data_IF_370944466456
#
_entry.id   IF_370944466456
#
_cell.length_a   1.000
_cell.length_b   1.000
_cell.length_c   1.000
_cell.angle_alpha   90.00
_cell.angle_beta   90.00
_cell.angle_gamma   90.00
#
_symmetry.space_group_name_H-M   'P 1'
#
loop_
_entity.id
_entity.type
_entity.pdbx_description
1 polymer ?
#
# COMPACT_ATOMS: atom_id res chain seq x y z
N UNK A 1 -26.24 23.79 0.33
CA UNK A 1 -24.99 23.91 0.81
C UNK A 1 -24.15 24.86 -0.56
N UNK A 2 -23.87 26.18 -0.44
CA UNK A 2 -23.22 26.23 -1.28
C UNK A 2 -21.87 25.87 -1.52
N UNK A 3 -21.60 26.22 -2.58
CA UNK A 3 -19.84 25.78 -2.71
C UNK A 3 -18.55 26.48 -2.10
N UNK A 4 -19.14 27.50 -1.77
CA UNK A 4 -18.75 28.56 -1.00
C UNK A 4 -18.55 28.36 1.13
N UNK A 5 -19.43 27.39 1.07
CA UNK A 5 -19.55 26.69 2.09
C UNK A 5 -18.91 25.49 2.76
N UNK A 6 -18.79 25.24 1.52
CA UNK A 6 -17.82 23.81 1.30
C UNK A 6 -16.64 23.94 1.29
N UNK A 7 -15.96 25.00 0.79
CA UNK A 7 -14.56 25.95 0.62
C UNK A 7 -14.53 26.19 2.10
N UNK A 8 -15.06 26.85 2.50
CA UNK A 8 -14.85 27.50 3.93
C UNK A 8 -14.51 26.48 5.17
N UNK A 9 -15.32 25.55 4.75
CA UNK A 9 -15.58 24.47 5.85
C UNK A 9 -14.19 23.59 5.86
N UNK A 10 -13.53 23.28 4.60
CA UNK A 10 -12.58 22.95 3.94
C UNK A 10 -11.43 23.31 4.50
N UNK A 11 -11.34 24.66 4.58
CA UNK A 11 -10.12 25.51 4.96
C UNK A 11 -9.76 25.36 6.07
N UNK A 12 -11.44 26.24 6.76
CA UNK A 12 -11.12 25.52 8.78
C UNK A 12 -10.45 24.39 9.25
N UNK A 13 -11.18 23.03 8.50
CA UNK A 13 -10.88 21.89 9.13
C UNK A 13 -8.78 21.92 8.45
N UNK A 14 -8.42 22.21 7.05
CA UNK A 14 -7.06 22.41 6.80
C UNK A 14 -5.81 23.31 7.88
N UNK A 15 -7.06 23.96 8.49
CA UNK A 15 -6.03 24.95 9.57
C UNK A 15 -6.25 24.24 10.68
N UNK A 16 -6.98 23.50 11.22
CA UNK A 16 -7.37 22.76 12.29
C UNK A 16 -6.53 21.57 12.71
N UNK A 17 -6.25 21.07 11.19
CA UNK A 17 -5.33 19.97 11.12
C UNK A 17 -3.79 19.97 10.83
N UNK A 18 -3.62 20.87 10.11
CA UNK A 18 -2.36 21.48 9.61
C UNK A 18 -2.61 21.03 8.03
N UNK A 19 -2.17 21.99 7.03
CA UNK A 19 -2.27 21.26 5.36
C UNK A 19 -1.65 20.24 5.37
N UNK A 20 -2.02 19.14 4.34
CA UNK A 20 -1.18 17.85 4.15
C UNK A 20 0.43 18.58 3.55
N UNK A 21 1.24 18.20 4.16
CA UNK A 21 2.70 18.37 4.08
C UNK A 21 3.22 16.80 3.01
N UNK A 22 4.09 17.33 2.41
CA UNK A 22 5.18 16.28 1.56
C UNK A 22 5.64 15.51 2.21
N UNK A 23 6.38 15.91 3.04
CA UNK A 23 7.00 15.12 3.66
C UNK A 23 6.26 14.39 4.99
N UNK A 24 5.41 14.68 5.27
CA UNK A 24 4.35 14.07 6.24
C UNK A 24 3.83 13.04 5.34
N UNK A 25 3.37 13.24 4.44
CA UNK A 25 2.91 12.12 3.51
C UNK A 25 3.68 10.95 2.88
N UNK A 26 4.76 11.83 2.45
CA UNK A 26 6.22 10.37 2.59
C UNK A 26 5.86 9.37 3.72
N UNK A 27 5.95 10.12 4.72
CA UNK A 27 6.08 9.38 5.93
C UNK A 27 5.29 8.41 6.04
N UNK A 28 3.64 8.90 5.54
CA UNK A 28 2.83 7.44 5.77
C UNK A 28 2.94 6.68 4.40
N UNK A 29 3.55 7.39 3.35
CA UNK A 29 4.01 6.04 1.98
C UNK A 29 5.28 5.44 2.35
N UNK A 30 5.93 5.50 3.27
CA UNK A 30 6.84 4.85 3.80
C UNK A 30 6.47 3.74 5.00
N UNK A 31 5.34 4.32 5.54
CA UNK A 31 4.70 3.36 7.11
C UNK A 31 3.98 2.45 6.39
N UNK A 32 3.11 2.77 5.19
CA UNK A 32 2.22 1.90 4.56
C UNK A 32 3.06 0.72 3.59
N UNK A 33 4.10 1.57 3.21
CA UNK A 33 4.85 0.33 1.84
C UNK A 33 5.40 -0.79 2.89
N UNK A 34 6.45 -0.39 4.73
CA UNK A 34 5.99 -1.76 5.32
C UNK A 34 5.36 -2.17 6.07
N UNK A 35 4.11 -1.77 6.08
CA UNK A 35 2.91 -2.09 6.72
C UNK A 35 2.79 -3.58 5.79
N UNK A 36 2.53 -3.26 4.24
CA UNK A 36 2.22 -4.00 3.46
C UNK A 36 3.53 -5.06 2.98
N UNK A 37 4.51 -4.78 2.98
CA UNK A 37 5.84 -5.44 3.50
C UNK A 37 5.61 -6.77 4.31
N UNK A 38 5.42 -6.22 5.23
CA UNK A 38 5.23 -7.41 6.67
C UNK A 38 4.20 -8.51 6.32
N UNK A 39 3.09 -7.59 5.88
CA UNK A 39 2.05 -7.95 5.72
C UNK A 39 1.94 -9.57 4.74
N UNK A 40 2.27 -9.25 3.60
CA UNK A 40 3.53 -10.16 1.95
C UNK A 40 3.84 -11.14 2.90
N UNK A 41 4.78 -11.10 3.90
CA UNK A 41 5.74 -12.10 4.43
C UNK A 41 5.48 -12.76 5.79
N UNK A 42 4.41 -12.18 6.38
CA UNK A 42 3.18 -12.82 6.73
C UNK A 42 2.53 -13.85 6.45
N UNK A 43 2.23 -13.19 5.13
CA UNK A 43 1.33 -14.84 4.42
C UNK A 43 2.62 -15.36 3.47
N UNK A 44 3.25 -15.45 3.17
CA UNK A 44 4.23 -15.53 2.62
C UNK A 44 4.76 -17.22 3.66
N UNK A 45 5.04 -16.53 4.86
CA UNK A 45 5.45 -17.95 6.56
C UNK A 45 3.75 -18.87 6.27
N UNK A 46 2.60 -18.26 6.11
CA UNK A 46 1.65 -18.92 6.70
C UNK A 46 0.27 -19.30 5.66
N UNK A 47 0.75 -19.55 4.52
CA UNK A 47 -0.12 -20.06 3.68
C UNK A 47 -0.37 -21.31 3.24
N UNK A 48 -1.48 -21.65 3.29
CA UNK A 48 -1.17 -23.61 2.83
C UNK A 48 -2.28 -24.01 2.03
N UNK A 49 -2.50 -25.18 1.59
CA UNK A 49 -3.45 -26.05 0.75
C UNK A 49 -3.32 -26.21 -0.33
N UNK A 50 -3.75 -26.36 -1.26
CA UNK A 50 -3.49 -27.17 -2.63
C UNK A 50 -2.31 -26.22 -3.61
N UNK A 51 -2.32 -25.42 -3.53
CA UNK A 51 -1.85 -24.29 -4.33
C UNK A 51 -0.69 -23.61 -3.17
N UNK A 52 -0.09 -23.94 -2.29
CA UNK A 52 0.46 -23.95 -1.52
C UNK A 52 2.03 -23.32 -2.40
N UNK A 53 2.93 -23.82 -3.15
CA UNK A 53 3.63 -23.44 -3.63
C UNK A 53 3.64 -22.25 -4.57
N UNK A 54 2.60 -22.16 -5.24
CA UNK A 54 2.70 -21.49 -6.18
C UNK A 54 1.77 -19.51 -5.21
N UNK A 55 1.39 -20.05 -4.35
CA UNK A 55 1.10 -18.42 -3.31
C UNK A 55 1.96 -18.66 -2.84
N UNK A 56 3.26 -19.55 -2.32
CA UNK A 56 4.11 -18.67 -1.26
C UNK A 56 5.49 -18.60 -2.47
N UNK A 57 5.61 -18.90 -3.59
CA UNK A 57 6.15 -18.34 -4.20
C UNK A 57 5.48 -16.67 -4.73
N UNK A 58 4.38 -16.37 -4.84
CA UNK A 58 3.98 -15.02 -4.99
C UNK A 58 4.19 -14.48 -4.39
N UNK A 59 3.92 -14.85 -2.67
CA UNK A 59 4.13 -13.95 -1.76
C UNK A 59 5.52 -12.94 -1.43
N UNK A 60 6.66 -14.44 -1.53
CA UNK A 60 7.88 -13.96 -1.88
C UNK A 60 8.29 -13.08 -2.61
N UNK A 61 8.08 -13.20 -3.73
CA UNK A 61 8.19 -12.15 -4.77
C UNK A 61 7.81 -10.52 -4.66
N UNK A 62 6.27 -10.73 -3.83
CA UNK A 62 5.67 -9.09 -2.87
C UNK A 62 6.76 -8.72 -2.23
N UNK A 63 6.93 -9.72 -1.65
CA UNK A 63 7.59 -8.94 0.59
C UNK A 63 8.76 -8.33 -0.16
N UNK A 64 9.77 -9.37 -1.22
CA UNK A 64 11.01 -8.47 -1.55
C UNK A 64 10.91 -7.33 -2.27
N UNK A 65 10.06 -7.07 -3.23
CA UNK A 65 9.76 -5.93 -4.17
C UNK A 65 9.59 -4.69 -2.88
N UNK A 66 8.82 -5.61 -2.19
CA UNK A 66 8.02 -3.81 -1.16
C UNK A 66 9.42 -3.54 -0.15
N UNK A 67 10.44 -4.68 0.22
CA UNK A 67 11.59 -4.62 1.12
C UNK A 67 12.34 -3.49 0.22
N UNK A 68 12.68 -3.24 -0.54
CA UNK A 68 13.56 -2.73 -1.95
C UNK A 68 12.55 -1.17 -1.76
N UNK A 69 11.76 -1.33 -2.15
CA UNK A 69 10.89 0.29 -1.85
C UNK A 69 10.88 0.65 -0.71
N UNK A 70 10.85 0.24 0.78
CA UNK A 70 11.12 0.68 1.63
C UNK A 70 12.14 1.14 2.11
N UNK A 71 13.59 0.79 1.73
CA UNK A 71 14.51 1.70 1.23
C UNK A 71 14.89 3.01 0.38
N UNK A 72 14.30 2.64 -0.93
CA UNK A 72 13.91 4.05 -1.37
C UNK A 72 12.72 5.03 -1.04
N UNK A 73 11.70 4.42 -0.23
CA UNK A 73 10.88 5.58 0.21
C UNK A 73 11.35 6.44 1.01
N UNK A 74 12.79 5.89 2.17
CA UNK A 74 13.29 6.54 3.19
C UNK A 74 13.91 6.87 2.57
N UNK A 75 14.74 7.16 1.49
CA UNK A 75 15.95 7.79 0.97
C UNK A 75 15.18 9.45 0.08
N UNK A 76 13.90 8.98 -0.50
CA UNK A 76 13.30 9.94 -0.62
C UNK A 76 12.92 11.02 0.29
N UNK A 77 12.35 10.59 1.24
CA UNK A 77 12.42 11.24 2.80
C UNK A 77 13.69 11.96 3.32
N UNK A 78 14.42 11.66 2.98
CA UNK A 78 15.73 11.81 3.23
C UNK A 78 16.71 13.19 2.42
N UNK A 79 16.25 12.73 1.32
CA UNK A 79 16.39 14.04 0.06
C UNK A 79 15.29 15.36 0.07
N UNK A 80 14.37 14.77 1.02
CA UNK A 80 13.41 16.53 1.32
C UNK A 80 14.34 17.01 2.14
N UNK A 81 15.16 16.76 2.84
CA UNK A 81 15.64 16.75 4.42
C UNK A 81 15.15 16.71 5.67
N UNK A 82 14.60 15.83 5.74
CA UNK A 82 13.83 15.16 6.84
C UNK A 82 14.24 13.70 7.32
N UNK A 83 14.23 13.68 8.39
CA UNK A 83 14.80 12.43 8.91
C UNK A 83 13.79 11.13 8.63
N UNK A 84 14.03 10.16 8.25
CA UNK A 84 13.12 9.08 7.96
C UNK A 84 12.33 8.41 9.11
N UNK A 85 11.25 7.92 9.60
CA UNK A 85 10.77 6.85 10.73
C UNK A 85 11.66 5.59 10.25
N UNK A 86 11.92 5.13 11.52
CA UNK A 86 12.40 3.82 11.36
C UNK A 86 11.96 2.66 12.67
N UNK A 87 11.55 3.34 13.52
CA UNK A 87 10.45 1.90 14.68
C UNK A 87 9.21 1.70 14.30
N UNK A 88 9.08 0.47 14.98
CA UNK A 88 8.07 -0.38 14.56
C UNK A 88 6.62 0.63 15.56
N UNK A 89 6.29 1.60 16.24
CA UNK A 89 5.90 2.28 17.03
C UNK A 89 5.40 3.62 16.18
N UNK A 90 6.75 4.17 15.19
CA UNK A 90 6.62 5.42 14.18
C UNK A 90 5.50 4.93 13.11
N UNK A 91 5.74 3.79 12.48
CA UNK A 91 5.23 2.57 11.65
C UNK A 91 3.72 2.87 11.88
N UNK A 92 3.22 2.03 12.97
CA UNK A 92 2.00 1.57 13.38
C UNK A 92 0.96 2.70 13.47
N UNK A 93 1.54 3.97 13.97
CA UNK A 93 1.07 5.72 14.29
C UNK A 93 1.02 6.38 12.72
N UNK A 94 1.80 5.82 11.44
CA UNK A 94 1.79 6.19 10.49
C UNK A 94 0.85 5.67 9.53
N UNK A 95 0.83 4.08 9.61
CA UNK A 95 0.27 3.42 8.66
C UNK A 95 -1.32 3.81 8.78
N UNK A 96 -2.48 3.84 7.70
CA UNK A 96 -3.32 3.99 7.10
C UNK A 96 -3.90 2.27 7.35
N UNK A 97 -3.04 1.05 7.11
CA UNK A 97 -3.46 -0.15 7.11
C UNK A 97 -3.90 -0.51 8.47
N UNK A 98 -4.88 -1.30 8.58
CA UNK A 98 -5.50 -2.19 9.68
C UNK A 98 -4.12 -3.52 9.69
N UNK A 99 -3.49 -3.65 11.04
CA UNK A 99 -2.85 -4.75 11.17
C UNK A 99 -3.82 -6.03 12.09
N UNK A 100 -3.48 -6.82 11.95
CA UNK A 100 -4.37 -8.05 12.74
C UNK A 100 -3.44 -9.21 13.11
N UNK A 101 -3.56 -10.15 13.93
CA UNK A 101 -2.98 -11.25 14.82
C UNK A 101 -3.64 -12.27 13.76
N UNK A 102 -4.60 -12.05 13.25
CA UNK A 102 -5.20 -13.70 12.67
C UNK A 102 -4.57 -14.07 10.75
N UNK A 103 -4.36 -15.35 11.47
CA UNK A 103 -4.12 -15.84 9.75
C UNK A 103 -5.39 -16.44 8.97
N UNK A 104 -5.86 -15.89 8.14
CA UNK A 104 -6.83 -16.18 7.34
C UNK A 104 -6.55 -17.17 6.09
N UNK A 105 -7.64 -17.80 5.83
CA UNK A 105 -7.26 -19.00 4.19
C UNK A 105 -6.75 -17.99 3.30
N UNK A 106 -6.33 -18.29 2.52
CA UNK A 106 -5.66 -18.67 1.37
C UNK A 106 -6.57 -17.03 0.63
N UNK A 107 -8.17 -17.23 -0.08
CA UNK A 107 -8.88 -16.32 -0.62
C UNK A 107 -8.28 -14.97 0.14
N UNK A 108 -8.62 -15.11 1.00
CA UNK A 108 -8.49 -13.64 2.02
C UNK A 108 -7.44 -13.58 1.97
N UNK A 109 -6.73 -14.10 2.39
CA UNK A 109 -4.71 -13.39 2.31
C UNK A 109 -4.81 -12.23 1.01
N UNK A 110 -4.93 -12.94 0.05
CA UNK A 110 -5.40 -11.77 -1.51
C UNK A 110 -6.21 -11.13 -1.41
N UNK A 111 -7.46 -11.00 -0.92
CA UNK A 111 -8.20 -10.19 -0.42
C UNK A 111 -7.50 -9.28 0.36
N UNK A 112 -7.21 -9.27 1.82
CA UNK A 112 -6.49 -8.05 2.41
C UNK A 112 -5.19 -7.80 1.47
N UNK A 113 -4.78 -8.33 0.90
CA UNK A 113 -3.25 -8.15 -0.21
C UNK A 113 -3.37 -7.18 -0.85
N UNK A 114 -4.90 -7.27 -1.41
CA UNK A 114 -5.10 -6.05 -2.55
C UNK A 114 -5.91 -4.76 -1.82
N UNK A 115 -6.55 -5.08 -0.54
CA UNK A 115 -7.05 -3.50 0.19
C UNK A 115 -5.60 -3.10 0.30
N UNK A 116 -4.79 -3.57 1.06
CA UNK A 116 -3.32 -2.98 1.81
C UNK A 116 -2.75 -2.55 0.27
N UNK A 117 -2.43 -2.76 -1.13
CA UNK A 117 -1.93 -2.24 -2.19
C UNK A 117 -3.28 -0.56 -2.40
N UNK A 118 -4.42 -0.82 -2.47
CA UNK A 118 -5.43 0.14 -2.28
C UNK A 118 -4.96 1.43 -1.76
N UNK A 119 -4.72 0.99 -0.39
CA UNK A 119 -4.78 1.94 0.71
C UNK A 119 -3.17 2.92 -0.04
N UNK A 120 -1.99 1.62 0.35
CA UNK A 120 -0.64 2.60 -0.41
C UNK A 120 -0.84 3.23 -1.35
N UNK A 121 -1.47 2.58 -2.62
CA UNK A 121 -2.01 3.55 -3.70
C UNK A 121 -2.40 4.87 -3.59
N UNK A 122 -3.32 4.58 -2.78
CA UNK A 122 -4.22 6.12 -2.05
C UNK A 122 -3.12 7.12 -1.62
N UNK A 123 -2.11 6.87 -0.73
CA UNK A 123 -1.13 7.76 -0.10
C UNK A 123 0.03 7.77 -1.51
N UNK A 124 0.18 7.15 -2.14
CA UNK A 124 1.54 7.76 -3.07
C UNK A 124 0.57 8.44 -4.23
N UNK A 125 -0.42 8.50 -4.45
CA UNK A 125 -1.09 9.48 -5.15
C UNK A 125 -1.44 10.80 -4.52
N UNK A 126 -1.73 10.94 -3.09
CA UNK A 126 -1.39 11.95 -2.35
C UNK A 126 -0.09 12.70 -2.45
N UNK A 127 1.13 11.95 -1.79
CA UNK A 127 2.22 12.39 -1.82
C UNK A 127 2.57 13.09 -3.05
N UNK A 128 1.70 12.24 -4.72
CA UNK A 128 2.72 12.79 -5.99
C UNK A 128 2.09 14.24 -5.96
N UNK A 129 0.83 14.49 -5.99
CA UNK A 129 -0.01 15.36 -5.99
C UNK A 129 0.50 16.44 -5.48
N UNK A 130 1.13 16.64 -4.16
CA UNK A 130 2.26 17.22 -3.18
C UNK A 130 3.07 17.85 -3.97
N UNK A 131 4.21 16.72 -4.20
CA UNK A 131 5.22 16.99 -5.03
C UNK A 131 5.04 17.46 -6.66
N UNK A 132 4.15 17.51 -7.42
CA UNK A 132 3.47 18.09 -8.49
C UNK A 132 3.65 19.83 -8.15
N UNK A 133 2.52 19.96 -6.74
CA UNK A 133 2.50 21.41 -6.40
C UNK A 133 3.86 22.40 -6.24
N UNK A 134 4.40 21.36 -6.06
CA UNK A 134 6.11 21.87 -5.11
C UNK A 134 7.06 21.71 -6.03
N UNK A 135 6.44 21.45 -7.55
CA UNK A 135 7.66 21.27 -8.58
C UNK A 135 8.67 20.16 -8.60
N UNK A 136 8.57 19.32 -7.50
CA UNK A 136 9.70 18.67 -7.58
C UNK A 136 9.74 17.39 -8.27
N UNK A 137 9.73 17.64 -9.60
CA UNK A 137 9.79 16.50 -10.78
C UNK A 137 9.81 14.92 -10.61
N UNK A 138 11.32 15.36 -9.99
CA UNK A 138 11.72 13.79 -9.77
C UNK A 138 10.93 13.18 -8.49
N UNK A 139 10.57 13.53 -7.56
CA UNK A 139 9.93 12.77 -6.95
C UNK A 139 8.56 12.25 -7.33
N UNK A 140 7.85 13.33 -8.15
CA UNK A 140 6.90 12.75 -9.08
C UNK A 140 6.95 11.76 -10.18
N UNK A 141 7.79 11.32 -10.92
CA UNK A 141 8.73 10.65 -11.68
C UNK A 141 8.62 9.22 -10.53
N UNK A 142 9.37 9.33 -9.68
CA UNK A 142 9.71 8.19 -8.61
C UNK A 142 7.88 7.19 -8.09
N UNK A 143 7.06 8.45 -7.81
CA UNK A 143 5.70 8.04 -7.07
C UNK A 143 5.04 7.45 -8.60
N UNK A 144 4.98 8.01 -9.78
CA UNK A 144 4.45 7.51 -10.76
C UNK A 144 5.06 6.11 -11.14
N UNK A 145 6.54 6.10 -10.92
CA UNK A 145 6.39 4.31 -11.69
C UNK A 145 6.21 3.32 -10.25
N UNK A 146 6.16 3.75 -9.14
CA UNK A 146 5.65 3.14 -8.26
C UNK A 146 3.96 2.85 -8.04
N UNK A 147 3.52 3.74 -8.78
CA UNK A 147 2.12 3.48 -9.44
C UNK A 147 1.79 2.37 -10.43
N UNK A 148 2.49 2.26 -11.44
CA UNK A 148 2.64 1.51 -12.15
C UNK A 148 3.18 -0.04 -11.72
N UNK A 149 3.89 0.08 -11.09
CA UNK A 149 4.46 -1.15 -10.37
C UNK A 149 3.06 -1.80 -9.56
N UNK A 150 2.59 -0.88 -8.75
CA UNK A 150 1.30 -1.35 -7.66
C UNK A 150 0.15 -1.45 -8.49
N UNK A 151 -0.08 -0.79 -10.00
CA UNK A 151 -1.43 -1.53 -10.70
C UNK A 151 -0.87 -2.74 -11.34
N UNK A 152 0.64 -3.28 -11.72
CA UNK A 152 0.61 -4.35 -12.59
C UNK A 152 0.15 -5.57 -11.02
N UNK A 153 0.67 -5.36 -9.86
CA UNK A 153 0.67 -5.71 -8.73
C UNK A 153 -0.66 -6.05 -8.86
N UNK A 154 -1.77 -5.11 -8.49
CA UNK A 154 -3.27 -5.64 -8.16
C UNK A 154 -3.79 -6.31 -9.30
N UNK A 155 -3.65 -6.23 -10.68
CA UNK A 155 -3.64 -7.01 -11.50
C UNK A 155 -3.27 -8.55 -11.00
N UNK A 156 -2.08 -8.93 -10.43
CA UNK A 156 -1.60 -9.99 -10.65
C UNK A 156 -2.66 -10.40 -9.21
N UNK A 157 -2.48 -9.69 -8.23
CA UNK A 157 -3.36 -10.50 -6.80
C UNK A 157 -4.89 -10.45 -7.23
N UNK A 158 -5.76 -9.97 -8.18
CA UNK A 158 -6.79 -10.35 -8.55
C UNK A 158 -6.83 -11.34 -9.56
N UNK A 159 -5.74 -11.72 -10.30
CA UNK A 159 -5.57 -13.12 -11.36
C UNK A 159 -6.10 -14.43 -10.85
N UNK A 160 -5.06 -14.29 -9.60
CA UNK A 160 -4.97 -15.58 -8.37
C UNK A 160 -6.17 -15.56 -7.62
N UNK A 161 -7.33 -13.93 -7.32
CA UNK A 161 -9.01 -14.59 -6.85
C UNK A 161 -9.48 -15.28 -7.54
N UNK A 162 -9.97 -15.14 -8.68
CA UNK A 162 -10.47 -15.64 -9.94
C UNK A 162 -10.84 -16.65 -10.11
N UNK A 163 -9.31 -17.84 -9.94
CA UNK A 163 -9.12 -19.08 -9.82
C UNK A 163 -9.46 -19.92 -9.01
N UNK A 164 -10.23 -19.14 -8.38
CA UNK A 164 -10.44 -19.81 -6.85
C UNK A 164 -11.98 -20.05 -6.66
N UNK A 165 -12.80 -19.12 -7.75
CA UNK A 165 -14.36 -19.07 -7.81
C UNK A 165 -14.48 -20.66 -8.77
N UNK A 166 -14.08 -20.51 -9.49
CA UNK A 166 -14.41 -21.85 -10.69
C UNK A 166 -13.86 -22.87 -10.14
N UNK A 167 -13.36 -23.41 -9.24
CA UNK A 167 -12.90 -24.70 -8.87
C UNK A 167 -13.92 -25.25 -7.96
N UNK A 168 -14.90 -24.04 -7.49
CA UNK A 168 -15.89 -24.44 -6.50
C UNK A 168 -17.18 -25.07 -7.25
N UNK A 169 -17.33 -24.56 -8.50
CA UNK A 169 -18.85 -24.42 -9.52
C UNK A 169 -18.77 -25.85 -10.27
N UNK A 170 -17.16 -27.02 -10.62
CA UNK A 170 -17.09 -27.74 -10.78
C UNK A 170 -17.70 -28.99 -10.15
N UNK A 171 -19.12 -29.59 -9.92
CA UNK A 171 -19.77 -30.51 -9.65
C UNK A 171 -19.19 -31.80 -11.01
N UNK A 172 -18.44 -32.77 -10.83
CA UNK A 172 -18.73 -33.96 -12.01
C UNK A 172 -19.98 -33.74 -11.91
N UNK A 173 -20.47 -33.92 -13.10
CA UNK A 173 -21.62 -34.99 -13.47
C UNK A 173 -20.98 -35.67 -14.01
N UNK A 174 -21.91 -37.07 -13.44
CA UNK A 174 -22.08 -38.13 -13.65
C UNK A 174 -22.67 -38.69 -15.23
#
# INVERSE_FOLDING_TARGET
>A
MSEEMITENTELLEEQLGKPDLVRTMHIVLANTFSMYLLAHKYHWNVEGPFFSAYHDFFSKVYVQLFEEVDTAAEQIRALGSYAPGTMKEFESLSTMSDTAEIPGSKNMFARLLAANSALVDSINAARGLAEREGNYGLVNYLEDRLDKHAKLAWMIKSHMVGQERTMGMRPTD
#
